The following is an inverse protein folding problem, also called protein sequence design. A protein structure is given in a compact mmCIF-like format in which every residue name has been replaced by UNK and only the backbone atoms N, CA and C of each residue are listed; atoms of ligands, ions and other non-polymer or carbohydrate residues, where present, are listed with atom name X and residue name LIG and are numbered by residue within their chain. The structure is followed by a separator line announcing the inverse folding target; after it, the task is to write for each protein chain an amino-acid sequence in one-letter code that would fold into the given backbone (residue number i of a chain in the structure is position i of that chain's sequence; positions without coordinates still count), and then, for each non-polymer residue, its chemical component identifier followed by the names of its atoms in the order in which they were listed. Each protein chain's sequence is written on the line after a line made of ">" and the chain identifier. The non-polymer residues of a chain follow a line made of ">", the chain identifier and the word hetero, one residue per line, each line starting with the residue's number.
data_IF_425123888406
#
_entry.id   IF_425123888406
#
_cell.length_a   1.000
_cell.length_b   1.000
_cell.length_c   1.000
_cell.angle_alpha   90.00
_cell.angle_beta   90.00
_cell.angle_gamma   90.00
#
_symmetry.space_group_name_H-M   'P 1'
#
loop_
_entity.id
_entity.type
_entity.pdbx_description
1 polymer ?
#
# COMPACT_ATOMS: atom_id res chain seq x y z
N UNK A 1 5.40 -28.55 -13.55
CA UNK A 1 6.38 -28.06 -13.64
C UNK A 1 5.96 -26.18 -13.49
N UNK A 2 5.72 -25.72 -12.43
CA UNK A 2 5.61 -24.35 -12.58
C UNK A 2 7.17 -23.61 -12.86
N UNK A 3 6.97 -22.49 -14.07
CA UNK A 3 7.99 -21.93 -14.33
C UNK A 3 8.00 -20.65 -13.56
N UNK A 4 9.04 -20.60 -12.75
CA UNK A 4 9.59 -19.57 -11.44
C UNK A 4 10.72 -18.74 -12.28
N UNK A 5 10.53 -17.52 -12.13
CA UNK A 5 11.64 -16.67 -12.84
C UNK A 5 11.93 -15.84 -11.87
N UNK A 6 13.22 -15.92 -11.27
CA UNK A 6 13.79 -15.27 -10.46
C UNK A 6 14.23 -13.88 -10.75
N UNK A 7 13.49 -12.71 -9.86
CA UNK A 7 14.34 -11.26 -9.93
C UNK A 7 14.90 -10.97 -8.73
N UNK A 8 16.40 -10.68 -9.31
CA UNK A 8 17.05 -9.80 -8.48
C UNK A 8 16.77 -8.33 -8.67
N UNK A 9 16.25 -7.96 -7.54
CA UNK A 9 15.81 -6.48 -7.08
C UNK A 9 17.24 -5.54 -7.06
N UNK A 10 18.79 -5.91 -6.63
CA UNK A 10 19.55 -5.08 -6.45
C UNK A 10 20.06 -4.52 -8.01
N UNK A 11 20.37 -5.57 -9.24
CA UNK A 11 20.44 -5.33 -10.58
C UNK A 11 19.23 -5.02 -11.26
N UNK A 12 18.23 -5.04 -10.96
CA UNK A 12 16.54 -4.47 -11.57
C UNK A 12 16.90 -3.04 -11.36
N UNK A 13 17.47 -2.21 -9.96
CA UNK A 13 17.00 -1.07 -9.70
C UNK A 13 18.40 -0.66 -10.28
N UNK A 14 19.59 -0.76 -10.77
CA UNK A 14 21.01 -0.29 -11.21
C UNK A 14 20.86 -1.35 -12.61
N UNK A 15 19.88 -1.45 -13.18
CA UNK A 15 20.32 -1.94 -14.89
C UNK A 15 19.42 -1.96 -15.79
N UNK A 16 18.79 -0.85 -16.04
CA UNK A 16 17.79 -0.58 -16.93
C UNK A 16 17.26 -1.36 -17.81
N UNK A 17 18.25 -2.42 -18.05
CA UNK A 17 17.32 -3.47 -19.62
C UNK A 17 17.58 -4.98 -18.53
N UNK A 18 17.62 -4.96 -17.57
CA UNK A 18 17.87 -6.20 -16.33
C UNK A 18 16.21 -7.23 -16.99
N UNK A 19 14.94 -6.43 -16.34
CA UNK A 19 13.74 -7.07 -17.18
C UNK A 19 13.72 -7.37 -18.40
N UNK A 20 14.70 -6.38 -19.61
CA UNK A 20 14.35 -7.06 -21.17
C UNK A 20 15.19 -8.29 -21.17
N UNK A 21 16.35 -8.42 -20.64
CA UNK A 21 17.30 -9.97 -20.66
C UNK A 21 16.62 -10.93 -20.00
N UNK A 22 15.60 -10.76 -18.81
CA UNK A 22 14.66 -12.04 -18.43
C UNK A 22 14.05 -12.68 -19.42
N UNK A 23 14.74 -14.32 -19.85
CA UNK A 23 13.88 -14.59 -20.87
C UNK A 23 12.37 -15.08 -19.92
N UNK A 24 12.06 -14.74 -20.92
CA UNK A 24 10.34 -15.05 -21.08
C UNK A 24 10.52 -16.83 -21.26
N UNK A 25 10.66 -17.52 -20.06
CA UNK A 25 10.28 -18.86 -20.58
C UNK A 25 9.34 -18.92 -20.94
N UNK A 26 9.50 -19.99 -22.38
CA UNK A 26 7.78 -20.32 -23.74
C UNK A 26 6.77 -20.77 -22.91
N UNK A 27 6.33 -20.19 -21.81
CA UNK A 27 4.70 -20.62 -21.20
C UNK A 27 4.34 -19.37 -21.08
N UNK A 28 2.75 -20.07 -21.67
CA UNK A 28 1.88 -19.03 -21.87
C UNK A 28 1.80 -17.67 -20.47
N UNK A 29 1.96 -18.11 -19.79
CA UNK A 29 1.81 -17.25 -18.51
C UNK A 29 2.79 -18.09 -17.33
N UNK A 30 3.79 -16.99 -17.00
CA UNK A 30 4.69 -16.88 -16.05
C UNK A 30 4.06 -16.44 -14.65
N UNK A 31 3.29 -16.76 -13.89
CA UNK A 31 2.61 -16.28 -12.90
C UNK A 31 2.88 -16.71 -11.39
N UNK A 32 4.23 -16.60 -11.68
CA UNK A 32 5.02 -17.03 -10.23
C UNK A 32 6.38 -16.52 -10.66
N UNK A 33 6.88 -15.31 -9.56
CA UNK A 33 7.94 -14.42 -9.57
C UNK A 33 8.80 -14.76 -8.72
N UNK A 34 10.06 -14.98 -8.02
CA UNK A 34 10.70 -15.08 -6.69
C UNK A 34 12.00 -13.77 -6.75
N UNK A 35 11.15 -13.17 -5.29
CA UNK A 35 12.20 -11.83 -5.38
C UNK A 35 13.10 -11.92 -4.14
N UNK A 36 14.24 -11.32 -4.38
CA UNK A 36 15.41 -11.01 -3.69
C UNK A 36 15.53 -9.66 -3.30
N UNK A 37 15.85 -9.93 -1.67
CA UNK A 37 16.56 -8.34 -0.97
C UNK A 37 17.19 -7.28 -2.15
N UNK A 38 16.83 -6.30 -1.68
CA UNK A 38 17.59 -5.12 -2.27
C UNK A 38 18.90 -5.01 -1.33
N UNK A 39 18.90 -5.22 0.03
CA UNK A 39 20.39 -4.82 0.73
C UNK A 39 20.34 -5.83 1.89
N UNK A 40 21.44 -6.10 1.62
CA UNK A 40 21.80 -7.49 2.28
C UNK A 40 21.65 -7.41 3.80
N UNK A 41 21.51 -6.15 4.59
CA UNK A 41 20.88 -6.35 6.10
C UNK A 41 19.45 -6.28 5.90
N UNK A 42 18.89 -6.19 5.33
CA UNK A 42 17.43 -6.78 5.07
C UNK A 42 17.42 -8.21 5.53
N UNK A 43 16.67 -8.25 6.73
CA UNK A 43 16.71 -9.78 7.37
C UNK A 43 15.93 -10.90 6.48
N UNK A 44 16.04 -11.83 6.46
CA UNK A 44 15.79 -12.81 5.66
C UNK A 44 14.02 -13.43 6.44
N UNK A 45 13.52 -12.44 7.33
CA UNK A 45 12.42 -12.75 8.20
C UNK A 45 11.80 -12.15 7.10
N UNK A 46 11.69 -10.93 6.41
CA UNK A 46 10.55 -9.98 5.59
C UNK A 46 10.22 -10.73 4.12
N UNK A 47 10.94 -11.11 3.57
CA UNK A 47 10.95 -11.97 2.30
C UNK A 47 11.44 -13.12 2.70
N UNK A 48 10.88 -14.36 2.70
CA UNK A 48 11.41 -15.55 2.68
C UNK A 48 12.39 -16.05 1.88
N UNK A 49 13.28 -17.34 1.89
CA UNK A 49 14.43 -17.74 0.78
C UNK A 49 13.37 -18.37 -0.27
N UNK A 50 12.08 -18.75 -0.15
CA UNK A 50 11.48 -18.69 -1.09
C UNK A 50 10.11 -17.92 -1.35
N UNK A 51 10.30 -17.07 -1.38
CA UNK A 51 9.16 -16.23 -1.59
C UNK A 51 8.32 -16.13 -2.80
N UNK A 52 7.33 -16.02 -3.47
CA UNK A 52 6.77 -15.73 -4.52
C UNK A 52 5.73 -15.09 -4.70
N UNK A 53 5.48 -14.36 -6.11
CA UNK A 53 4.52 -13.55 -6.25
C UNK A 53 3.55 -14.03 -7.49
N UNK A 54 2.35 -14.27 -6.89
CA UNK A 54 1.22 -14.65 -8.34
C UNK A 54 0.19 -13.49 -9.01
N UNK A 55 0.20 -13.97 -10.26
CA UNK A 55 -0.88 -12.74 -10.72
C UNK A 55 -2.08 -13.18 -10.44
N UNK A 56 -2.82 -11.80 -9.82
CA UNK A 56 -4.54 -11.60 -9.70
C UNK A 56 -4.33 -10.43 -10.64
N UNK A 57 -6.13 -10.24 -11.44
CA UNK A 57 -6.05 -8.90 -12.18
C UNK A 57 -5.87 -8.10 -12.16
N UNK A 58 -5.86 -6.88 -13.23
CA UNK A 58 -5.37 -5.60 -13.35
C UNK A 58 -5.69 -5.20 -11.69
N UNK A 59 -5.80 -3.94 -11.70
CA UNK A 59 -5.60 -3.18 -9.94
C UNK A 59 -6.66 -2.22 -10.12
N UNK A 60 -6.79 -1.88 -8.82
CA UNK A 60 -7.72 -0.94 -8.09
C UNK A 60 -6.77 -0.66 -6.63
N UNK A 61 -6.68 0.65 -6.62
CA UNK A 61 -5.97 1.20 -5.55
C UNK A 61 -6.41 0.96 -3.96
N UNK A 62 -5.32 -0.38 -3.25
CA UNK A 62 -5.73 -0.06 -2.12
C UNK A 62 -6.51 -1.52 -1.32
N UNK A 63 -5.83 -2.32 -0.70
CA UNK A 63 -6.61 -3.21 -0.06
C UNK A 63 -7.20 -4.12 1.04
N UNK A 64 -7.53 -4.81 1.72
CA UNK A 64 -7.45 -5.25 3.24
C UNK A 64 -8.20 -6.52 2.83
N UNK A 65 -7.54 -7.47 3.93
CA UNK A 65 -8.45 -8.50 4.24
C UNK A 65 -10.10 -7.75 4.89
N UNK A 66 -11.23 -8.85 4.98
CA UNK A 66 -12.08 -8.65 4.63
C UNK A 66 -12.93 -10.12 4.85
N UNK A 67 -14.32 -10.10 6.14
CA UNK A 67 -14.96 -11.08 5.90
C UNK A 67 -16.32 -10.58 5.93
N UNK A 68 -17.29 -11.18 5.28
CA UNK A 68 -17.92 -11.22 5.03
C UNK A 68 -19.25 -11.31 5.71
N UNK A 69 -19.67 -9.85 6.43
CA UNK A 69 -20.78 -10.21 7.36
C UNK A 69 -21.66 -11.27 7.72
N UNK A 70 -21.82 -11.79 9.16
CA UNK A 70 -22.14 -13.05 8.83
C UNK A 70 -21.69 -14.55 8.76
N UNK A 71 -20.39 -14.12 8.44
CA UNK A 71 -19.45 -15.49 8.24
C UNK A 71 -18.84 -15.81 9.30
N UNK A 72 -18.55 -17.16 9.93
CA UNK A 72 -17.97 -18.02 10.81
C UNK A 72 -16.82 -17.68 10.92
N UNK A 73 -16.11 -16.87 11.76
CA UNK A 73 -15.01 -16.44 11.83
C UNK A 73 -14.17 -17.56 13.18
N UNK A 74 -13.13 -17.92 12.79
CA UNK A 74 -12.35 -19.15 13.21
C UNK A 74 -11.15 -20.04 12.43
N UNK A 75 -10.39 -20.99 12.79
CA UNK A 75 -9.15 -21.15 12.51
C UNK A 75 -10.23 -22.38 10.70
N UNK A 76 -10.22 -22.34 9.85
CA UNK A 76 -10.23 -22.57 8.66
C UNK A 76 -12.02 -22.71 8.16
N UNK A 77 -12.63 -21.89 8.82
CA UNK A 77 -13.79 -21.92 8.47
C UNK A 77 -14.73 -21.25 7.07
N UNK A 78 -14.32 -20.25 7.74
CA UNK A 78 -14.44 -19.06 6.13
C UNK A 78 -13.21 -18.23 5.97
N UNK A 79 -12.50 -18.64 4.55
CA UNK A 79 -11.59 -17.58 4.31
C UNK A 79 -11.77 -16.41 3.89
N UNK A 80 -10.77 -15.53 4.37
CA UNK A 80 -11.06 -14.24 4.24
C UNK A 80 -11.27 -13.47 2.66
N UNK A 81 -11.58 -12.87 2.32
CA UNK A 81 -11.51 -12.47 0.94
C UNK A 81 -10.79 -10.95 1.19
N UNK A 82 -10.49 -10.73 0.04
CA UNK A 82 -9.30 -9.75 -0.47
C UNK A 82 -10.54 -8.46 -0.43
N UNK A 83 -10.73 -7.49 -0.06
CA UNK A 83 -11.38 -6.06 0.20
C UNK A 83 -10.81 -4.80 -0.79
N UNK A 84 -10.89 -4.57 -1.71
CA UNK A 84 -10.24 -3.37 -2.69
C UNK A 84 -11.14 -2.49 -3.32
N UNK A 85 -10.40 -1.24 -3.26
CA UNK A 85 -11.28 -0.07 -3.55
C UNK A 85 -10.36 -0.02 -5.70
N UNK A 86 -11.96 -0.33 -5.91
CA UNK A 86 -11.62 -0.25 -7.79
C UNK A 86 -12.05 1.49 -8.10
N UNK A 87 -10.80 1.57 -8.42
CA UNK A 87 -10.93 3.70 -9.08
C UNK A 87 -11.36 3.90 -9.97
N UNK A 88 -12.06 2.68 -10.73
CA UNK A 88 -13.00 3.02 -12.01
C UNK A 88 -11.84 3.85 -13.30
N UNK A 89 -12.87 4.18 -13.90
CA UNK A 89 -12.20 5.01 -15.40
C UNK A 89 -13.53 5.97 -15.93
N UNK A 90 -13.07 6.67 -17.26
CA UNK A 90 -13.50 7.28 -17.78
C UNK A 90 -15.12 6.82 -18.22
N UNK A 91 -15.14 5.09 -18.18
CA UNK A 91 -16.41 4.48 -18.74
C UNK A 91 -16.87 4.17 -17.50
N UNK A 92 -16.32 4.09 -16.31
CA UNK A 92 -16.73 2.75 -15.20
C UNK A 92 -16.44 2.97 -13.96
N UNK A 93 -17.52 3.57 -13.33
CA UNK A 93 -17.72 3.83 -11.69
C UNK A 93 -16.94 3.17 -10.78
N UNK A 94 -15.56 3.94 -9.75
CA UNK A 94 -15.28 3.77 -8.85
C UNK A 94 -16.23 2.62 -8.02
N UNK A 95 -15.57 1.51 -7.18
CA UNK A 95 -16.37 0.44 -6.29
C UNK A 95 -15.53 -0.02 -5.28
N UNK A 96 -15.91 -0.50 -4.56
CA UNK A 96 -15.65 -1.41 -3.47
C UNK A 96 -15.66 -2.74 -3.72
N UNK A 97 -14.54 -3.37 -3.87
CA UNK A 97 -14.61 -5.26 -4.91
C UNK A 97 -14.14 -5.82 -3.44
N UNK A 98 -15.10 -7.04 -3.61
CA UNK A 98 -14.54 -8.19 -2.83
C UNK A 98 -13.56 -9.56 -3.45
N UNK A 99 -13.46 -9.97 -3.46
CA UNK A 99 -12.05 -10.86 -4.52
C UNK A 99 -11.87 -11.89 -3.78
N UNK A 100 -11.94 -13.22 -3.77
CA UNK A 100 -11.95 -14.74 -3.50
C UNK A 100 -10.24 -14.83 -3.81
N UNK A 101 -9.40 -14.71 -2.95
CA UNK A 101 -8.06 -15.09 -4.07
C UNK A 101 -8.12 -16.31 -4.15
N UNK A 102 -8.95 -17.55 -3.72
CA UNK A 102 -8.77 -18.70 -4.44
C UNK A 102 -9.10 -19.09 -5.05
N UNK A 103 -10.89 -18.64 -5.43
CA UNK A 103 -11.43 -19.00 -6.60
C UNK A 103 -11.16 -17.97 -7.76
N UNK A 104 -10.32 -17.09 -7.69
CA UNK A 104 -10.24 -15.26 -8.32
C UNK A 104 -11.88 -14.77 -8.71
N UNK A 105 -12.44 -15.25 -7.68
CA UNK A 105 -14.09 -14.52 -8.35
C UNK A 105 -14.68 -13.29 -7.11
N UNK A 106 -15.05 -11.65 -7.93
CA UNK A 106 -15.17 -10.62 -7.51
C UNK A 106 -16.59 -10.32 -7.66
N UNK A 107 -17.02 -9.65 -6.12
CA UNK A 107 -18.19 -8.89 -6.16
C UNK A 107 -18.26 -7.20 -5.79
N UNK A 108 -19.01 -6.53 -6.15
CA UNK A 108 -19.15 -5.24 -5.91
C UNK A 108 -19.99 -4.91 -4.29
N UNK A 109 -19.36 -4.61 -3.46
CA UNK A 109 -19.63 -4.50 -2.31
C UNK A 109 -20.63 -2.91 -2.47
N UNK A 110 -19.87 -2.19 -3.25
CA UNK A 110 -20.25 -1.11 -3.35
C UNK A 110 -19.91 -0.11 -3.98
N UNK A 111 -21.22 0.69 -5.15
CA UNK A 111 -20.54 1.59 -6.21
C UNK A 111 -20.98 2.71 -6.09
N UNK A 112 -22.32 3.30 -5.01
CA UNK A 112 -22.07 4.33 -4.82
C UNK A 112 -22.63 4.60 -3.23
N UNK A 113 -22.65 6.57 -2.92
CA UNK A 113 -22.97 6.37 -1.44
C UNK A 113 -24.35 7.35 -1.36
N UNK A 114 -25.46 7.21 -0.71
CA UNK A 114 -26.11 8.01 -1.33
C UNK A 114 -26.71 8.18 -2.82
N UNK A 115 -26.50 7.71 -3.88
CA UNK A 115 -26.75 7.61 -5.06
C UNK A 115 -25.95 8.26 -5.64
N UNK A 116 -24.61 8.84 -5.20
CA UNK A 116 -23.45 9.44 -6.03
C UNK A 116 -22.12 8.53 -6.18
N UNK A 117 -22.08 8.38 -7.79
CA UNK A 117 -21.13 7.52 -8.01
C UNK A 117 -19.49 8.26 -7.31
N UNK A 118 -18.37 7.07 -6.44
CA UNK A 118 -17.12 6.91 -6.02
C UNK A 118 -16.63 7.74 -7.39
N UNK A 119 -15.99 8.77 -7.67
CA UNK A 119 -15.49 9.12 -8.75
C UNK A 119 -14.22 10.28 -8.14
N UNK A 120 -13.14 9.96 -8.42
CA UNK A 120 -11.94 11.09 -8.19
C UNK A 120 -11.88 12.22 -9.48
N UNK A 121 -11.81 13.41 -8.90
CA UNK A 121 -12.31 14.07 -10.09
C UNK A 121 -13.48 14.99 -10.93
N UNK A 122 -14.22 14.91 -9.82
CA UNK A 122 -15.88 15.26 -10.32
C UNK A 122 -16.37 16.34 -8.80
N UNK A 123 -15.46 16.64 -7.93
CA UNK A 123 -15.94 17.69 -6.64
C UNK A 123 -15.45 19.04 -7.38
N UNK A 124 -15.77 19.85 -7.09
CA UNK A 124 -15.25 21.46 -6.85
C UNK A 124 -13.64 21.58 -6.19
N UNK A 125 -12.57 22.02 -6.50
CA UNK A 125 -11.49 22.56 -6.18
C UNK A 125 -11.59 22.49 -4.63
N UNK A 126 -10.33 22.06 -3.79
CA UNK A 126 -10.69 22.44 -2.50
C UNK A 126 -10.62 23.50 -1.70
N UNK A 127 -11.07 24.41 -1.35
CA UNK A 127 -11.36 25.84 -0.34
C UNK A 127 -10.36 26.05 0.55
N UNK A 128 -9.97 24.79 0.83
CA UNK A 128 -9.22 24.00 2.77
C UNK A 128 -8.03 23.78 1.92
N UNK A 129 -6.67 23.93 2.76
CA UNK A 129 -5.45 23.32 2.62
C UNK A 129 -5.82 21.92 3.21
N UNK A 130 -4.53 20.96 2.12
CA UNK A 130 -4.54 19.27 2.63
C UNK A 130 -3.85 19.12 3.78
N UNK A 131 -5.02 19.35 4.87
CA UNK A 131 -4.77 18.76 6.45
C UNK A 131 -4.79 17.34 6.95
N UNK A 132 -4.09 17.04 7.78
CA UNK A 132 -4.45 15.48 8.75
C UNK A 132 -5.06 15.82 9.97
N UNK A 133 -6.05 15.21 9.96
CA UNK A 133 -6.37 15.72 11.44
C UNK A 133 -6.52 14.19 12.50
N UNK A 134 -7.06 14.36 13.43
CA UNK A 134 -7.08 13.18 14.62
C UNK A 134 -8.69 13.64 15.06
N UNK A 135 -9.60 12.65 14.92
CA UNK A 135 -10.86 12.72 15.87
C UNK A 135 -11.07 11.61 16.38
N UNK A 136 -11.34 12.00 17.86
CA UNK A 136 -11.47 11.07 18.97
C UNK A 136 -13.07 10.79 19.05
N UNK A 137 -13.28 9.91 19.17
CA UNK A 137 -14.99 9.00 19.30
C UNK A 137 -15.22 9.07 20.40
N UNK A 138 -14.39 9.41 21.60
CA UNK A 138 -14.67 9.23 22.86
C UNK A 138 -15.31 10.94 23.23
N UNK A 139 -14.34 12.02 22.91
CA UNK A 139 -14.90 13.36 23.20
C UNK A 139 -15.31 14.21 22.18
N UNK A 140 -15.52 13.50 20.72
CA UNK A 140 -15.92 14.12 19.52
C UNK A 140 -15.07 15.01 19.27
N UNK A 141 -13.84 15.45 19.79
CA UNK A 141 -12.97 16.25 19.30
C UNK A 141 -12.13 15.92 17.69
N UNK A 142 -12.29 16.80 17.15
CA UNK A 142 -11.69 17.04 15.86
C UNK A 142 -10.68 18.17 15.85
N UNK A 143 -9.25 17.33 15.34
CA UNK A 143 -7.66 18.84 15.79
C UNK A 143 -7.39 18.28 14.40
N UNK A 144 -6.39 19.41 13.71
CA UNK A 144 -5.72 19.40 13.21
C UNK A 144 -4.29 19.03 13.61
N UNK A 145 -3.69 17.92 13.12
CA UNK A 145 -2.27 17.50 13.85
C UNK A 145 -0.90 17.12 12.75
N UNK A 146 -1.36 17.68 11.50
CA UNK A 146 -0.61 18.15 10.59
C UNK A 146 -0.52 18.60 9.74
N UNK A 147 0.03 20.01 8.74
CA UNK A 147 -0.49 20.32 7.64
C UNK A 147 0.90 20.51 6.74
N UNK A 148 0.47 21.31 5.91
CA UNK A 148 1.79 21.84 4.52
C UNK A 148 2.24 20.72 3.75
N UNK A 149 0.46 20.26 3.33
CA UNK A 149 1.02 19.03 2.35
C UNK A 149 0.24 19.64 0.62
N UNK A 150 0.99 19.21 -0.53
CA UNK A 150 0.36 19.25 -1.37
C UNK A 150 -0.96 18.25 -1.63
N UNK A 151 -0.73 17.41 -1.50
CA UNK A 151 -1.63 16.21 -1.39
C UNK A 151 -1.77 14.95 -0.89
N UNK A 152 -1.77 15.00 0.96
CA UNK A 152 -2.00 14.17 1.78
C UNK A 152 -2.59 12.94 1.87
N UNK A 153 -2.23 11.57 1.25
CA UNK A 153 -3.15 10.46 1.28
C UNK A 153 -2.83 9.21 2.04
N UNK A 154 -1.87 8.53 2.35
CA UNK A 154 -1.37 7.25 3.26
C UNK A 154 -0.98 7.90 4.51
N UNK A 155 -1.55 7.18 5.51
CA UNK A 155 -1.35 7.56 7.20
C UNK A 155 -0.83 6.54 7.81
N UNK A 156 0.06 6.01 8.69
CA UNK A 156 0.41 5.13 9.43
C UNK A 156 1.27 5.66 10.68
N UNK A 157 1.20 4.38 11.56
CA UNK A 157 2.38 4.99 12.68
C UNK A 157 2.93 3.50 12.90
N UNK A 158 4.53 4.46 13.57
CA UNK A 158 5.25 2.72 14.20
C UNK A 158 4.64 2.55 15.15
N UNK A 159 5.02 1.60 15.07
CA UNK A 159 4.84 0.24 15.98
C UNK A 159 4.85 0.41 17.38
N UNK A 160 5.65 1.81 17.75
CA UNK A 160 5.32 1.92 19.30
C UNK A 160 4.77 3.31 19.64
N UNK A 161 4.19 3.39 18.79
CA UNK A 161 2.99 4.99 18.26
C UNK A 161 3.80 6.22 18.04
N UNK A 162 5.10 6.14 18.57
CA UNK A 162 5.69 7.56 18.55
C UNK A 162 6.07 8.54 17.26
N UNK A 163 6.22 7.64 16.15
CA UNK A 163 5.95 7.94 14.63
C UNK A 163 4.64 8.56 13.96
N UNK A 164 4.31 9.72 13.67
CA UNK A 164 3.56 9.22 12.62
C UNK A 164 4.09 9.80 10.98
N UNK A 165 3.91 8.58 10.02
CA UNK A 165 4.41 8.74 8.79
C UNK A 165 2.81 9.39 8.15
N UNK A 166 3.17 10.03 6.91
CA UNK A 166 1.88 10.40 6.30
C UNK A 166 2.54 10.97 4.89
N UNK A 167 2.14 10.54 3.59
CA UNK A 167 2.48 10.48 2.63
C UNK A 167 1.87 11.77 1.76
N UNK A 168 2.14 12.42 0.59
CA UNK A 168 2.64 13.40 0.56
C UNK A 168 2.43 13.14 -1.93
N UNK A 169 1.28 13.17 -2.06
CA UNK A 169 1.01 12.21 -3.63
C UNK A 169 0.91 13.79 -4.67
N UNK A 170 0.56 14.61 -4.60
CA UNK A 170 0.77 15.79 -5.80
C UNK A 170 0.90 15.50 -6.68
N UNK A 171 2.29 14.54 -6.96
CA UNK A 171 2.92 14.14 -8.50
C UNK A 171 1.94 13.23 -8.70
N UNK A 172 0.83 12.52 -8.56
CA UNK A 172 -0.23 11.99 -9.14
C UNK A 172 -0.94 12.73 -9.66
N UNK A 173 -0.77 13.55 -10.27
CA UNK A 173 -2.16 14.43 -10.78
C UNK A 173 -1.78 14.13 -12.65
N UNK A 174 -2.73 14.07 -13.32
CA UNK A 174 -2.73 13.64 -14.67
C UNK A 174 -1.74 14.28 -15.33
N UNK A 175 -1.03 15.35 -15.41
CA UNK A 175 0.04 16.17 -16.07
C UNK A 175 1.38 15.24 -15.28
N UNK A 176 1.72 14.79 -14.62
CA UNK A 176 3.08 13.96 -13.80
C UNK A 176 3.71 15.39 -13.39
N UNK A 177 3.24 16.48 -12.72
CA UNK A 177 4.43 17.12 -11.89
C UNK A 177 5.99 16.79 -11.30
N UNK A 178 6.24 16.25 -12.05
CA UNK A 178 7.49 15.86 -11.85
C UNK A 178 8.41 16.88 -10.29
N UNK A 179 8.09 18.36 -10.23
CA UNK A 179 8.57 19.28 -9.74
C UNK A 179 7.67 18.91 -8.12
N UNK A 180 6.55 18.44 -7.92
CA UNK A 180 5.71 18.06 -6.67
C UNK A 180 6.20 17.14 -6.14
N UNK A 181 5.29 17.28 -4.59
CA UNK A 181 5.65 15.82 -3.99
C UNK A 181 5.65 14.45 -4.11
N UNK A 182 6.23 13.68 -4.10
CA UNK A 182 6.23 12.13 -4.31
C UNK A 182 7.28 11.84 -3.25
N UNK A 183 6.51 11.93 -1.97
CA UNK A 183 7.37 11.90 -0.38
C UNK A 183 6.43 11.30 0.89
N UNK A 184 7.10 10.48 1.39
CA UNK A 184 6.58 10.27 2.64
C UNK A 184 7.14 10.69 3.75
N UNK A 185 6.41 11.88 4.57
CA UNK A 185 7.20 12.44 5.87
C UNK A 185 6.64 11.82 6.94
N UNK A 186 7.70 11.64 7.70
CA UNK A 186 7.67 11.70 9.46
C UNK A 186 7.51 12.99 10.20
N UNK A 187 6.97 12.39 11.24
CA UNK A 187 6.38 13.47 12.42
C UNK A 187 6.36 12.79 13.64
N UNK A 188 7.06 13.55 14.77
CA UNK A 188 7.36 12.73 16.67
C UNK A 188 5.80 13.49 16.72
N UNK A 189 5.22 12.22 17.19
CA UNK A 189 3.75 11.62 18.36
C UNK A 189 4.14 12.70 19.33
N UNK A 190 3.42 13.80 19.65
CA UNK A 190 4.23 14.36 21.32
C UNK A 190 2.55 14.13 21.98
N UNK A 191 2.80 13.80 23.12
CA UNK A 191 1.22 14.18 24.03
C UNK A 191 0.14 12.98 23.52
N UNK A 192 0.73 11.77 22.67
CA UNK A 192 -0.51 11.14 21.71
C UNK A 192 -1.65 12.27 21.28
N UNK A 193 -1.24 13.20 20.83
CA UNK A 193 -2.33 14.39 20.07
C UNK A 193 -1.58 15.21 19.23
N UNK A 194 0.08 15.58 19.20
CA UNK A 194 0.28 16.47 17.94
C UNK A 194 1.10 15.51 17.13
N UNK A 195 1.70 16.17 15.78
CA UNK A 195 2.76 15.88 15.46
C UNK A 195 3.71 16.98 14.92
N UNK A 196 5.18 16.55 15.57
CA UNK A 196 6.12 17.51 15.26
C UNK A 196 7.03 16.99 14.50
N UNK A 197 8.09 17.68 14.09
CA UNK A 197 9.20 17.41 13.47
C UNK A 197 9.41 16.63 12.40
N UNK A 198 8.28 17.41 11.30
CA UNK A 198 8.39 17.40 10.19
C UNK A 198 9.58 16.93 9.49
N UNK A 199 10.36 15.33 9.22
CA UNK A 199 11.27 15.22 8.25
C UNK A 199 10.69 14.33 7.36
N UNK A 200 11.65 14.72 6.43
CA UNK A 200 11.41 13.54 4.79
C UNK A 200 12.26 12.13 5.44
N UNK A 201 10.77 11.08 5.50
CA UNK A 201 11.38 9.89 5.09
C UNK A 201 11.95 9.31 4.28
N UNK A 202 11.54 8.98 3.03
CA UNK A 202 11.58 8.96 2.18
C UNK A 202 11.03 9.64 0.59
N UNK A 203 11.83 9.55 -0.92
CA UNK A 203 11.61 10.11 -2.01
C UNK A 203 10.86 9.00 -2.76
N UNK A 204 10.08 8.79 -3.21
CA UNK A 204 9.75 7.97 -4.57
C UNK A 204 9.39 8.51 -6.06
N UNK A 205 10.38 7.54 -6.84
CA UNK A 205 10.79 8.25 -7.83
C UNK A 205 9.85 7.99 -9.13
N UNK A 206 9.01 6.45 -9.08
CA UNK A 206 8.60 5.97 -9.96
C UNK A 206 7.14 6.41 -9.28
N UNK A 207 6.38 6.49 -9.54
CA UNK A 207 5.04 7.49 -9.21
C UNK A 207 5.22 8.38 -8.10
N UNK A 208 3.90 7.82 -7.14
CA UNK A 208 3.96 8.53 -5.99
C UNK A 208 3.67 7.62 -4.24
N UNK A 209 3.40 7.72 -3.52
CA UNK A 209 3.51 6.82 -2.37
C UNK A 209 2.30 7.01 -2.06
N UNK A 210 1.05 6.01 -2.58
CA UNK A 210 -0.27 5.90 -2.36
C UNK A 210 -0.33 5.69 -0.33
N UNK A 211 -1.16 4.24 -0.69
CA UNK A 211 -0.85 3.73 0.89
C UNK A 211 0.31 3.48 1.81
N UNK A 212 0.33 3.66 2.84
CA UNK A 212 1.38 3.10 3.46
C UNK A 212 1.24 2.60 4.36
N UNK A 213 1.85 1.14 5.15
CA UNK A 213 1.97 0.47 6.62
C UNK A 213 3.39 0.63 7.37
N UNK A 214 3.49 0.04 8.31
CA UNK A 214 4.61 -0.27 9.20
C UNK A 214 4.19 -1.56 9.69
N UNK A 215 5.37 -2.41 9.33
CA UNK A 215 5.66 -3.76 10.34
C UNK A 215 5.65 -3.89 11.72
N UNK A 216 5.85 -4.89 12.18
CA UNK A 216 6.11 -4.89 13.62
C UNK A 216 7.95 -4.68 13.74
N UNK A 217 8.58 -4.84 13.21
CA UNK A 217 9.86 -4.48 12.82
C UNK A 217 10.01 -2.73 12.75
N UNK A 218 9.67 -2.39 12.27
CA UNK A 218 8.96 -0.73 12.16
C UNK A 218 9.46 0.23 10.43
N UNK A 219 9.36 -1.14 9.48
CA UNK A 219 9.66 -0.66 8.28
C UNK A 219 8.59 -0.14 7.76
N UNK A 220 8.50 0.51 7.30
CA UNK A 220 7.93 1.68 6.50
C UNK A 220 7.48 0.95 4.88
N UNK A 221 6.42 0.40 4.60
CA UNK A 221 5.93 0.20 2.79
C UNK A 221 4.75 0.49 2.55
N UNK A 222 5.18 0.90 1.52
CA UNK A 222 4.22 2.07 0.37
C UNK A 222 4.19 1.31 -0.55
N UNK A 223 2.69 1.33 -1.69
CA UNK A 223 2.30 1.48 -2.47
C UNK A 223 2.53 2.29 -3.39
N UNK A 224 3.80 2.05 -4.84
CA UNK A 224 4.16 3.27 -5.39
C UNK A 224 4.02 2.45 -6.50
N UNK A 225 4.02 3.74 -7.73
CA UNK A 225 3.77 3.46 -9.26
C UNK A 225 4.31 2.01 -9.96
N UNK A 226 5.72 1.45 -9.57
CA UNK A 226 5.88 0.52 -9.89
C UNK A 226 5.84 -0.72 -8.73
N UNK A 227 5.33 -0.99 -8.22
CA UNK A 227 4.90 -1.57 -7.18
C UNK A 227 4.99 -1.43 -5.42
N UNK A 228 5.53 -1.84 -4.90
CA UNK A 228 5.41 -1.53 -3.04
C UNK A 228 7.13 -1.34 -3.19
N UNK A 229 7.26 -0.73 -2.31
CA UNK A 229 8.55 -0.03 -1.92
C UNK A 229 8.75 -0.53 -0.33
N UNK A 230 9.65 -0.70 0.32
CA UNK A 230 10.06 -0.63 1.42
C UNK A 230 11.33 -0.40 1.87
N UNK A 231 11.40 0.71 3.32
CA UNK A 231 12.32 1.23 3.90
C UNK A 231 12.56 1.04 5.38
N UNK A 232 13.64 1.00 5.91
CA UNK A 232 13.66 0.88 7.35
C UNK A 232 13.34 2.32 8.33
N UNK A 233 12.82 2.77 9.16
CA UNK A 233 12.39 3.87 10.06
C UNK A 233 13.32 4.53 10.18
N UNK A 234 14.65 4.44 9.65
CA UNK A 234 15.83 5.30 9.17
C UNK A 234 15.88 6.08 7.93
N UNK A 235 15.21 5.76 6.95
CA UNK A 235 14.98 5.66 5.89
C UNK A 235 15.76 5.18 5.10
N UNK A 236 16.43 4.19 5.25
CA UNK A 236 17.14 3.24 4.77
C UNK A 236 15.94 2.47 3.57
N UNK A 237 16.71 2.65 2.26
CA UNK A 237 15.71 1.65 0.93
C UNK A 237 16.18 0.29 1.59
N UNK A 238 15.40 -1.00 1.30
CA UNK A 238 14.91 -1.72 1.91
C UNK A 238 15.02 -2.78 0.34
N UNK A 239 13.55 -2.50 0.26
CA UNK A 239 13.38 -3.95 -0.97
C UNK A 239 12.13 -2.58 -1.62
N UNK A 240 12.24 -3.15 -3.35
CA UNK A 240 11.16 -2.78 -4.58
C UNK A 240 10.88 -4.27 -4.72
N UNK A 241 9.59 -4.94 -4.23
CA UNK A 241 8.13 -5.72 -4.76
C UNK A 241 7.77 -5.22 -6.20
N UNK A 242 8.23 -5.76 -7.23
CA UNK A 242 8.03 -4.96 -8.61
C UNK A 242 6.23 -5.59 -8.94
N UNK A 243 5.86 -4.73 -9.38
CA UNK A 243 4.39 -5.00 -9.78
C UNK A 243 3.99 -4.12 -11.22
N UNK A 244 3.96 -4.88 -12.44
CA UNK A 244 3.57 -4.52 -13.66
C UNK A 244 2.16 -4.01 -14.19
N UNK A 245 1.60 -3.23 -13.20
CA UNK A 245 0.12 -2.63 -12.99
C UNK A 245 -0.76 -3.93 -12.97
N UNK A 246 0.04 -5.39 -12.38
CA UNK A 246 -1.22 -6.74 -12.06
C UNK A 246 -1.19 -6.27 -10.39
N UNK A 247 -2.54 -7.39 -10.56
CA UNK A 247 -2.19 -7.26 -8.75
C UNK A 247 -1.68 -8.97 -8.55
N UNK A 248 -0.68 -8.47 -7.71
CA UNK A 248 0.16 -9.98 -7.15
C UNK A 248 -0.30 -10.09 -5.63
N UNK A 249 -0.70 -11.57 -5.42
CA UNK A 249 0.02 -11.95 -4.64
C UNK A 249 0.97 -12.78 -3.76
N UNK A 250 1.57 -11.81 -3.41
CA UNK A 250 3.04 -12.18 -2.96
C UNK A 250 3.28 -13.73 -1.62
N UNK A 251 3.48 -14.66 -1.80
CA UNK A 251 3.38 -15.49 -0.34
C UNK A 251 4.56 -16.01 0.29
N UNK A 252 5.03 -15.97 1.65
CA UNK A 252 5.85 -15.96 2.22
C UNK A 252 6.58 -14.97 2.70
N UNK A 253 5.30 -13.93 2.55
CA UNK A 253 5.96 -12.34 3.14
C UNK A 253 6.21 -12.44 4.99
N UNK A 254 7.00 -12.58 5.29
CA UNK A 254 7.19 -12.01 7.03
C UNK A 254 6.85 -10.50 7.10
N UNK A 255 5.58 -10.60 7.30
CA UNK A 255 4.90 -9.13 7.32
C UNK A 255 4.29 -9.25 8.53
N UNK A 256 4.29 -8.99 9.81
CA UNK A 256 3.49 -9.23 11.01
C UNK A 256 2.77 -7.56 11.26
N UNK A 257 1.53 -7.73 10.60
CA UNK A 257 0.94 -6.30 10.90
C UNK A 257 0.56 -6.34 12.44
N UNK A 258 0.25 -5.14 12.49
CA UNK A 258 -0.72 -4.62 13.41
C UNK A 258 -2.12 -4.80 13.87
N UNK A 259 -2.86 -5.36 14.18
CA UNK A 259 -4.08 -5.18 14.15
C UNK A 259 -4.46 -4.42 14.68
N UNK A 260 -4.71 -3.32 14.63
CA UNK A 260 -5.20 -2.31 15.42
C UNK A 260 -6.46 -1.82 16.12
N UNK A 261 -7.65 -2.78 15.88
CA UNK A 261 -8.93 -3.01 16.68
C UNK A 261 -8.18 -3.79 17.86
N UNK A 262 -7.36 -4.64 18.20
CA UNK A 262 -7.15 -5.36 19.33
C UNK A 262 -6.56 -4.14 20.15
N UNK A 263 -6.11 -3.56 19.42
CA UNK A 263 -4.97 -2.59 21.06
C UNK A 263 -6.15 -1.80 21.23
N UNK A 264 -7.73 -1.69 20.74
CA UNK A 264 -8.72 -0.29 21.33
C UNK A 264 -9.88 -1.28 21.91
N UNK A 265 -9.19 -2.76 21.35
CA UNK A 265 -10.66 -3.97 22.24
C UNK A 265 -11.63 -3.81 21.42
N UNK A 266 -12.01 -3.23 20.31
CA UNK A 266 -13.30 -3.01 19.25
C UNK A 266 -12.76 -4.88 18.61
N UNK A 267 -12.42 -5.45 18.62
CA UNK A 267 -12.13 -6.89 18.25
C UNK A 267 -12.78 -7.56 19.42
#
# INVERSE_FOLDING_TARGET
>A
MSSIISVDLLVAATSPLYFSNLVATNVPNPNTISLFPYHPNFTNNILGPSSTARQLHNLANGGTNWFPPGSEQGNGKTPPRLLFYDEGDFNSYSSLLSVDPVTRESEVILSSYYGRNFSSNFRPEPTIPSLVYRFSPFTSELVVVADGFDQSNGLEFSPDLKTLYVTDTRQAQFNNYLTRPSTIYAFDVVGGKSSENRRTLAYVDTGFPDRIHTDVEGNVWAACGDGVHIWGSDGTFLVLIFSNAQLWIVEEIGAVGREICNDFELC
#
